data_IF_476376404189
#
_entry.id   IF_476376404189
#
_cell.length_a   1.000
_cell.length_b   1.000
_cell.length_c   1.000
_cell.angle_alpha   90.00
_cell.angle_beta   90.00
_cell.angle_gamma   90.00
#
_symmetry.space_group_name_H-M   'P 1'
#
loop_
_entity.id
_entity.type
_entity.pdbx_description
1 polymer ?
2 polymer ?
3 non-polymer ?
4 non-polymer ?
5 water ?
#
# COMPACT_ATOMS: atom_id res chain seq x y z
N UNK A 1 -1.36 10.26 -19.80
CA UNK A 1 -2.45 9.83 -20.73
C UNK A 1 -3.57 9.13 -19.99
N UNK A 2 -3.95 7.92 -20.41
CA UNK A 2 -5.07 7.21 -19.80
C UNK A 2 -4.71 6.59 -18.45
N UNK A 3 -3.41 6.54 -18.16
CA UNK A 3 -2.92 5.92 -16.95
C UNK A 3 -1.56 5.32 -17.20
N UNK A 4 -1.05 4.63 -16.19
CA UNK A 4 0.27 4.02 -16.29
C UNK A 4 0.16 2.60 -16.82
N UNK A 5 1.22 2.15 -17.46
CA UNK A 5 1.31 0.81 -17.96
C UNK A 5 1.96 -0.05 -16.91
N UNK A 6 1.38 -1.21 -16.67
CA UNK A 6 1.96 -2.18 -15.79
C UNK A 6 1.98 -3.52 -16.51
N UNK A 7 2.90 -4.38 -16.09
CA UNK A 7 2.97 -5.73 -16.59
C UNK A 7 2.47 -6.65 -15.51
N UNK A 8 1.61 -7.58 -15.89
CA UNK A 8 1.18 -8.63 -15.00
C UNK A 8 2.35 -9.55 -14.74
N UNK A 9 2.66 -9.74 -13.47
CA UNK A 9 3.73 -10.61 -13.06
C UNK A 9 3.25 -12.05 -12.95
N UNK A 10 1.94 -12.23 -12.83
CA UNK A 10 1.34 -13.55 -12.64
C UNK A 10 0.02 -13.60 -13.37
N UNK A 11 -0.45 -14.81 -13.64
CA UNK A 11 -1.79 -15.02 -14.16
C UNK A 11 -2.77 -14.71 -13.05
N UNK A 12 -3.89 -14.12 -13.42
CA UNK A 12 -4.99 -13.95 -12.50
C UNK A 12 -6.31 -14.23 -13.21
N UNK A 13 -7.15 -15.06 -12.63
CA UNK A 13 -8.47 -15.34 -13.17
C UNK A 13 -9.47 -14.65 -12.30
N UNK A 14 -10.27 -13.79 -12.90
CA UNK A 14 -11.29 -13.02 -12.19
C UNK A 14 -12.16 -13.93 -11.34
N UNK A 15 -12.35 -13.54 -10.08
CA UNK A 15 -13.16 -14.30 -9.12
C UNK A 15 -14.48 -13.64 -8.78
N UNK A 16 -14.54 -12.32 -8.86
CA UNK A 16 -15.73 -11.59 -8.46
C UNK A 16 -16.06 -10.56 -9.51
N UNK A 17 -17.18 -9.88 -9.30
CA UNK A 17 -17.66 -8.86 -10.20
C UNK A 17 -16.63 -7.83 -10.60
N UNK A 18 -16.51 -7.64 -11.91
CA UNK A 18 -15.73 -6.55 -12.46
C UNK A 18 -14.24 -6.66 -12.26
N UNK A 19 -13.74 -7.85 -11.96
CA UNK A 19 -12.31 -8.06 -11.96
C UNK A 19 -11.85 -8.44 -13.34
N UNK A 20 -10.63 -8.06 -13.68
CA UNK A 20 -10.03 -8.49 -14.94
C UNK A 20 -9.39 -9.85 -14.78
N UNK A 21 -9.44 -10.61 -15.85
CA UNK A 21 -8.63 -11.78 -16.00
C UNK A 21 -7.45 -11.41 -16.87
N UNK A 22 -6.27 -11.88 -16.49
CA UNK A 22 -5.10 -11.62 -17.28
C UNK A 22 -4.06 -12.69 -17.09
N UNK A 23 -3.06 -12.65 -17.94
CA UNK A 23 -1.96 -13.60 -17.87
C UNK A 23 -0.68 -12.86 -17.61
N UNK A 24 0.28 -13.58 -17.05
CA UNK A 24 1.62 -13.07 -16.87
C UNK A 24 2.08 -12.54 -18.22
N UNK A 25 2.63 -11.34 -18.21
CA UNK A 25 3.11 -10.71 -19.41
C UNK A 25 2.10 -9.76 -20.05
N UNK A 26 0.85 -9.79 -19.61
CA UNK A 26 -0.12 -8.83 -20.11
C UNK A 26 0.26 -7.44 -19.67
N UNK A 27 0.08 -6.49 -20.56
CA UNK A 27 0.22 -5.11 -20.23
C UNK A 27 -1.16 -4.56 -19.90
N UNK A 28 -1.28 -3.98 -18.72
CA UNK A 28 -2.54 -3.47 -18.24
C UNK A 28 -2.39 -1.98 -18.05
N UNK A 29 -3.40 -1.22 -18.44
CA UNK A 29 -3.42 0.20 -18.15
C UNK A 29 -4.08 0.36 -16.81
N UNK A 30 -3.38 0.99 -15.88
CA UNK A 30 -3.94 1.31 -14.58
C UNK A 30 -4.43 2.73 -14.61
N UNK A 31 -5.74 2.88 -14.57
CA UNK A 31 -6.40 4.17 -14.56
C UNK A 31 -6.32 4.84 -13.20
N UNK A 32 -6.50 4.06 -12.15
CA UNK A 32 -6.42 4.61 -10.80
C UNK A 32 -5.79 3.59 -9.88
N UNK A 33 -4.93 4.06 -8.99
CA UNK A 33 -4.35 3.24 -7.94
C UNK A 33 -5.17 3.40 -6.68
N UNK A 34 -6.37 2.86 -6.71
CA UNK A 34 -7.34 3.03 -5.64
C UNK A 34 -6.82 2.42 -4.36
N UNK A 35 -7.19 3.00 -3.22
CA UNK A 35 -6.87 2.35 -1.96
C UNK A 35 -7.64 1.06 -1.88
N UNK A 36 -7.08 0.10 -1.18
CA UNK A 36 -7.74 -1.15 -0.82
C UNK A 36 -7.22 -2.35 -1.61
N UNK A 37 -6.15 -2.18 -2.38
CA UNK A 37 -5.43 -3.31 -2.96
C UNK A 37 -5.84 -3.68 -4.36
N UNK A 38 -6.92 -3.09 -4.85
CA UNK A 38 -7.44 -3.37 -6.17
C UNK A 38 -7.48 -2.08 -6.92
N UNK A 39 -6.84 -2.09 -8.07
CA UNK A 39 -6.72 -0.91 -8.89
C UNK A 39 -7.66 -0.98 -10.07
N UNK A 40 -8.08 0.18 -10.54
CA UNK A 40 -8.92 0.24 -11.71
C UNK A 40 -8.02 0.12 -12.92
N UNK A 41 -8.16 -1.00 -13.62
CA UNK A 41 -7.32 -1.29 -14.76
C UNK A 41 -8.14 -1.51 -15.99
N UNK A 42 -7.44 -1.68 -17.09
CA UNK A 42 -8.07 -1.95 -18.37
C UNK A 42 -7.19 -2.86 -19.20
N UNK A 43 -7.81 -3.87 -19.77
CA UNK A 43 -7.14 -4.84 -20.60
C UNK A 43 -8.13 -5.44 -21.59
N UNK A 44 -7.74 -5.50 -22.85
CA UNK A 44 -8.50 -6.22 -23.89
C UNK A 44 -9.97 -5.80 -23.97
N UNK A 45 -10.21 -4.51 -23.86
CA UNK A 45 -11.53 -3.93 -24.00
C UNK A 45 -12.42 -4.03 -22.78
N UNK A 46 -11.85 -4.43 -21.64
CA UNK A 46 -12.58 -4.52 -20.39
C UNK A 46 -11.90 -3.66 -19.36
N UNK A 47 -12.72 -2.94 -18.61
CA UNK A 47 -12.30 -2.17 -17.47
C UNK A 47 -12.70 -2.94 -16.25
N UNK A 48 -11.81 -3.02 -15.27
CA UNK A 48 -12.14 -3.72 -14.06
C UNK A 48 -11.00 -3.68 -13.08
N UNK A 49 -11.21 -4.36 -11.97
CA UNK A 49 -10.26 -4.35 -10.88
C UNK A 49 -9.10 -5.27 -11.18
N UNK A 50 -7.92 -4.85 -10.75
CA UNK A 50 -6.69 -5.61 -10.89
C UNK A 50 -6.07 -5.66 -9.51
N UNK A 51 -5.62 -6.82 -9.05
CA UNK A 51 -4.97 -6.87 -7.75
C UNK A 51 -3.60 -6.20 -7.86
N UNK A 52 -3.36 -5.20 -7.02
CA UNK A 52 -2.20 -4.34 -7.19
C UNK A 52 -0.89 -5.06 -7.00
N UNK A 53 -0.89 -6.13 -6.22
CA UNK A 53 0.34 -6.88 -5.99
C UNK A 53 0.68 -7.83 -7.13
N UNK A 54 -0.14 -7.85 -8.17
CA UNK A 54 0.09 -8.73 -9.31
C UNK A 54 0.79 -8.06 -10.45
N UNK A 55 1.04 -6.76 -10.32
CA UNK A 55 1.53 -5.99 -11.45
C UNK A 55 2.76 -5.20 -11.06
N UNK A 56 3.60 -4.97 -12.06
CA UNK A 56 4.82 -4.19 -11.90
C UNK A 56 4.75 -3.03 -12.87
N UNK A 57 4.98 -1.83 -12.37
CA UNK A 57 5.02 -0.65 -13.22
C UNK A 57 6.15 -0.84 -14.21
N UNK A 58 5.88 -0.59 -15.49
CA UNK A 58 6.91 -0.67 -16.53
C UNK A 58 7.04 0.67 -17.26
N UNK B 1 -37.77 18.37 -3.69
CA UNK B 1 -36.85 19.13 -2.81
C UNK B 1 -35.47 19.30 -3.46
N UNK B 2 -34.40 19.08 -2.72
CA UNK B 2 -33.04 19.30 -3.22
C UNK B 2 -32.57 18.21 -4.17
N UNK B 3 -33.27 17.08 -4.16
CA UNK B 3 -32.91 15.95 -4.99
C UNK B 3 -33.38 14.68 -4.35
N UNK B 4 -33.02 13.55 -4.94
CA UNK B 4 -33.40 12.26 -4.41
C UNK B 4 -32.35 11.77 -3.43
N UNK B 5 -32.80 10.99 -2.47
CA UNK B 5 -31.91 10.35 -1.53
C UNK B 5 -31.51 9.00 -2.10
N UNK B 6 -30.22 8.70 -2.01
CA UNK B 6 -29.70 7.40 -2.36
C UNK B 6 -28.83 6.92 -1.23
N UNK B 7 -28.68 5.61 -1.14
CA UNK B 7 -27.80 5.00 -0.18
C UNK B 7 -26.59 4.46 -0.91
N UNK B 8 -25.42 4.72 -0.35
CA UNK B 8 -24.18 4.15 -0.88
C UNK B 8 -24.17 2.67 -0.58
N UNK B 9 -24.00 1.87 -1.62
CA UNK B 9 -23.95 0.42 -1.48
C UNK B 9 -22.55 -0.07 -1.15
N UNK B 10 -21.54 0.76 -1.42
CA UNK B 10 -20.15 0.39 -1.19
C UNK B 10 -19.39 1.62 -0.76
N UNK B 11 -18.25 1.41 -0.11
CA UNK B 11 -17.31 2.47 0.18
C UNK B 11 -16.73 2.96 -1.11
N UNK B 12 -16.52 4.25 -1.19
CA UNK B 12 -15.78 4.82 -2.28
C UNK B 12 -14.87 5.91 -1.75
N UNK B 13 -13.60 5.85 -2.13
CA UNK B 13 -12.63 6.86 -1.74
C UNK B 13 -12.33 7.67 -2.98
N UNK B 14 -12.60 8.97 -2.89
CA UNK B 14 -12.39 9.88 -4.02
C UNK B 14 -11.00 9.71 -4.62
N UNK B 15 -10.95 9.56 -5.94
CA UNK B 15 -9.69 9.40 -6.67
C UNK B 15 -9.27 10.62 -7.43
N UNK B 16 -10.23 11.46 -7.81
CA UNK B 16 -9.93 12.64 -8.60
C UNK B 16 -10.62 13.84 -8.00
N UNK B 17 -10.49 14.97 -8.68
CA UNK B 17 -11.08 16.22 -8.25
C UNK B 17 -12.57 16.13 -8.16
N UNK B 18 -13.08 16.61 -7.04
CA UNK B 18 -14.50 16.83 -6.86
C UNK B 18 -15.32 15.58 -6.80
N UNK B 19 -14.70 14.44 -6.52
CA UNK B 19 -15.45 13.25 -6.19
C UNK B 19 -15.71 13.24 -4.70
N UNK B 20 -16.85 12.70 -4.31
CA UNK B 20 -17.14 12.50 -2.90
C UNK B 20 -16.51 11.22 -2.44
N UNK B 21 -16.05 11.24 -1.20
CA UNK B 21 -15.71 10.04 -0.49
C UNK B 21 -16.91 9.70 0.35
N UNK B 22 -17.23 8.42 0.40
CA UNK B 22 -18.33 7.98 1.21
C UNK B 22 -18.14 6.54 1.60
N UNK B 23 -18.97 6.12 2.54
CA UNK B 23 -18.94 4.78 3.02
C UNK B 23 -20.26 4.12 2.75
N UNK B 24 -20.23 2.81 2.65
CA UNK B 24 -21.44 2.03 2.55
C UNK B 24 -22.37 2.50 3.67
N UNK B 25 -23.61 2.77 3.30
CA UNK B 25 -24.62 3.20 4.25
C UNK B 25 -24.82 4.68 4.30
N UNK B 26 -23.92 5.45 3.73
CA UNK B 26 -24.11 6.90 3.66
C UNK B 26 -25.34 7.21 2.83
N UNK B 27 -26.07 8.22 3.26
CA UNK B 27 -27.18 8.74 2.49
C UNK B 27 -26.64 9.94 1.75
N UNK B 28 -26.76 9.91 0.43
CA UNK B 28 -26.27 10.96 -0.43
C UNK B 28 -27.47 11.59 -1.11
N UNK B 29 -27.48 12.91 -1.18
CA UNK B 29 -28.49 13.59 -1.97
C UNK B 29 -27.96 13.67 -3.38
N UNK B 30 -28.72 13.15 -4.32
CA UNK B 30 -28.36 13.25 -5.72
C UNK B 30 -29.13 14.41 -6.31
N UNK B 31 -28.39 15.46 -6.59
CA UNK B 31 -28.95 16.65 -7.20
C UNK B 31 -29.27 16.44 -8.67
N UNK B 32 -28.39 15.75 -9.39
CA UNK B 32 -28.59 15.49 -10.81
C UNK B 32 -28.05 14.12 -11.17
N UNK B 33 -28.78 13.40 -12.02
CA UNK B 33 -28.34 12.14 -12.56
C UNK B 33 -27.71 12.37 -13.92
N UNK B 34 -26.53 12.97 -13.91
CA UNK B 34 -25.85 13.38 -15.12
C UNK B 34 -25.49 12.18 -15.97
N UNK B 35 -25.47 12.34 -17.28
CA UNK B 35 -24.96 11.28 -18.12
C UNK B 35 -23.47 11.11 -17.88
N UNK B 36 -22.98 9.92 -18.10
CA UNK B 36 -21.57 9.57 -18.07
C UNK B 36 -21.12 8.82 -16.80
N UNK B 37 -22.08 8.38 -15.99
CA UNK B 37 -21.83 7.44 -14.91
C UNK B 37 -21.50 8.07 -13.57
N UNK B 38 -21.37 9.39 -13.54
CA UNK B 38 -21.06 10.10 -12.32
C UNK B 38 -22.14 11.14 -12.12
N UNK B 39 -22.75 11.11 -10.94
CA UNK B 39 -23.87 11.98 -10.63
C UNK B 39 -23.45 13.07 -9.67
N UNK B 40 -24.16 14.18 -9.72
CA UNK B 40 -23.87 15.28 -8.81
C UNK B 40 -24.56 14.98 -7.51
N UNK B 41 -23.76 14.71 -6.50
CA UNK B 41 -24.28 14.37 -5.19
C UNK B 41 -23.80 15.32 -4.13
N UNK B 42 -24.33 15.14 -2.94
CA UNK B 42 -23.95 15.94 -1.81
C UNK B 42 -23.96 15.08 -0.57
N UNK B 43 -22.90 15.20 0.21
CA UNK B 43 -22.77 14.47 1.45
C UNK B 43 -21.85 15.26 2.38
N UNK B 44 -22.29 15.41 3.63
CA UNK B 44 -21.45 15.96 4.70
C UNK B 44 -20.84 17.31 4.36
N UNK B 45 -21.66 18.16 3.76
CA UNK B 45 -21.26 19.52 3.42
C UNK B 45 -20.38 19.66 2.20
N UNK B 46 -20.26 18.59 1.40
CA UNK B 46 -19.51 18.63 0.15
C UNK B 46 -20.40 18.20 -0.99
N UNK B 47 -20.33 18.95 -2.08
CA UNK B 47 -20.97 18.58 -3.32
C UNK B 47 -19.89 18.04 -4.21
N UNK B 48 -20.19 16.95 -4.90
CA UNK B 48 -19.22 16.35 -5.78
C UNK B 48 -19.80 15.17 -6.51
N UNK B 49 -18.96 14.53 -7.30
CA UNK B 49 -19.38 13.43 -8.15
C UNK B 49 -19.47 12.18 -7.35
N UNK B 50 -20.48 11.37 -7.68
CA UNK B 50 -20.66 10.07 -7.07
C UNK B 50 -20.81 9.07 -8.22
N UNK B 51 -20.14 7.94 -8.13
CA UNK B 51 -20.29 6.94 -9.19
C UNK B 51 -21.68 6.34 -9.10
N UNK B 52 -22.43 6.40 -10.19
CA UNK B 52 -23.84 6.09 -10.15
C UNK B 52 -24.10 4.63 -9.81
N UNK B 53 -23.15 3.76 -10.14
CA UNK B 53 -23.33 2.34 -9.86
C UNK B 53 -23.05 2.00 -8.42
N UNK B 54 -22.69 2.99 -7.60
CA UNK B 54 -22.37 2.75 -6.20
C UNK B 54 -23.54 3.05 -5.28
N UNK B 55 -24.64 3.53 -5.83
CA UNK B 55 -25.75 3.99 -5.00
C UNK B 55 -27.06 3.37 -5.42
N UNK B 56 -27.97 3.29 -4.47
CA UNK B 56 -29.30 2.74 -4.68
C UNK B 56 -30.30 3.79 -4.23
N UNK B 57 -31.29 4.06 -5.09
CA UNK B 57 -32.36 4.98 -4.74
C UNK B 57 -33.13 4.43 -3.56
N UNK B 58 -33.35 5.26 -2.55
CA UNK B 58 -34.13 4.87 -1.38
C UNK B 58 -35.32 5.81 -1.16
N UNK C 1 -0.60 -12.98 13.45
CA UNK C 1 -0.27 -13.29 12.03
C UNK C 1 0.95 -12.52 11.56
N UNK C 2 0.87 -11.90 10.39
CA UNK C 2 2.01 -11.19 9.81
C UNK C 2 2.27 -9.81 10.42
N UNK C 3 1.32 -9.35 11.22
CA UNK C 3 1.39 -8.02 11.80
C UNK C 3 0.01 -7.46 11.98
N UNK C 4 -0.06 -6.23 12.45
CA UNK C 4 -1.35 -5.58 12.66
C UNK C 4 -1.79 -4.86 11.40
N UNK C 5 -3.09 -4.68 11.28
CA UNK C 5 -3.69 -3.94 10.19
C UNK C 5 -3.85 -2.52 10.66
N UNK C 6 -3.45 -1.59 9.80
CA UNK C 6 -3.70 -0.18 10.03
C UNK C 6 -4.34 0.39 8.80
N UNK C 7 -5.07 1.48 8.97
CA UNK C 7 -5.64 2.20 7.87
C UNK C 7 -4.84 3.48 7.69
N UNK C 8 -4.50 3.78 6.46
CA UNK C 8 -3.88 5.04 6.13
C UNK C 8 -4.92 6.12 6.29
N UNK C 9 -4.58 7.14 7.08
CA UNK C 9 -5.46 8.26 7.33
C UNK C 9 -5.28 9.33 6.28
N UNK C 10 -4.13 9.32 5.60
CA UNK C 10 -3.81 10.31 4.59
C UNK C 10 -3.06 9.64 3.47
N UNK C 11 -3.03 10.29 2.32
CA UNK C 11 -2.18 9.87 1.22
C UNK C 11 -0.74 10.14 1.61
N UNK C 12 0.14 9.24 1.19
CA UNK C 12 1.55 9.48 1.30
C UNK C 12 2.26 8.98 0.05
N UNK C 13 3.11 9.81 -0.52
CA UNK C 13 3.91 9.46 -1.67
C UNK C 13 5.34 9.25 -1.24
N UNK C 14 5.88 8.07 -1.48
CA UNK C 14 7.24 7.73 -1.07
C UNK C 14 8.22 8.78 -1.56
N UNK C 15 9.07 9.24 -0.64
CA UNK C 15 10.07 10.27 -0.93
C UNK C 15 11.49 9.74 -1.00
N UNK C 16 11.74 8.62 -0.32
CA UNK C 16 13.09 8.07 -0.29
C UNK C 16 13.03 6.58 -0.51
N UNK C 17 14.20 5.95 -0.44
CA UNK C 17 14.33 4.52 -0.65
C UNK C 17 13.46 3.72 0.29
N UNK C 18 12.72 2.77 -0.28
CA UNK C 18 12.05 1.77 0.53
C UNK C 18 10.91 2.31 1.35
N UNK C 19 10.39 3.48 1.04
CA UNK C 19 9.14 3.93 1.62
C UNK C 19 8.00 3.43 0.77
N UNK C 20 6.87 3.16 1.40
CA UNK C 20 5.65 2.81 0.69
C UNK C 20 4.91 4.06 0.27
N UNK C 21 4.29 3.98 -0.89
CA UNK C 21 3.31 4.93 -1.31
C UNK C 21 1.96 4.33 -1.01
N UNK C 22 1.05 5.14 -0.48
CA UNK C 22 -0.28 4.67 -0.22
C UNK C 22 -1.27 5.82 -0.25
N UNK C 23 -2.54 5.47 -0.23
CA UNK C 23 -3.61 6.44 -0.23
C UNK C 23 -4.43 6.28 1.01
N UNK C 24 -5.07 7.38 1.40
CA UNK C 24 -6.04 7.34 2.47
C UNK C 24 -6.99 6.18 2.21
N UNK C 25 -7.20 5.37 3.23
CA UNK C 25 -8.11 4.25 3.14
C UNK C 25 -7.41 2.95 2.83
N UNK C 26 -6.13 2.99 2.44
CA UNK C 26 -5.38 1.76 2.24
C UNK C 26 -5.22 1.05 3.56
N UNK C 27 -5.32 -0.27 3.51
CA UNK C 27 -5.01 -1.09 4.65
C UNK C 27 -3.58 -1.55 4.49
N UNK C 28 -2.76 -1.28 5.49
CA UNK C 28 -1.35 -1.60 5.48
C UNK C 28 -1.12 -2.59 6.58
N UNK C 29 -0.30 -3.60 6.30
CA UNK C 29 0.12 -4.52 7.34
C UNK C 29 1.38 -3.92 7.94
N UNK C 30 1.36 -3.70 9.24
CA UNK C 30 2.54 -3.23 9.94
C UNK C 30 3.22 -4.42 10.57
N UNK C 31 4.37 -4.77 10.02
CA UNK C 31 5.18 -5.88 10.51
C UNK C 31 5.91 -5.53 11.79
N UNK C 32 6.44 -4.31 11.86
CA UNK C 32 7.16 -3.86 13.05
C UNK C 32 6.88 -2.39 13.29
N UNK C 33 6.70 -2.04 14.56
CA UNK C 33 6.56 -0.64 14.97
C UNK C 33 7.93 -0.14 15.44
N UNK C 34 8.82 0.03 14.48
CA UNK C 34 10.21 0.38 14.75
C UNK C 34 10.30 1.73 15.41
N UNK C 35 11.28 1.93 16.27
CA UNK C 35 11.51 3.26 16.80
C UNK C 35 11.97 4.15 15.66
N UNK C 36 11.69 5.44 15.78
CA UNK C 36 12.16 6.48 14.88
C UNK C 36 11.09 7.01 13.92
N UNK C 37 9.84 6.61 14.11
CA UNK C 37 8.71 7.23 13.43
C UNK C 37 8.29 6.58 12.13
N UNK C 38 9.06 5.61 11.69
CA UNK C 38 8.80 4.91 10.45
C UNK C 38 8.73 3.44 10.76
N UNK C 39 7.62 2.85 10.36
CA UNK C 39 7.34 1.46 10.68
C UNK C 39 7.51 0.59 9.45
N UNK C 40 7.83 -0.67 9.67
CA UNK C 40 7.97 -1.61 8.58
C UNK C 40 6.58 -2.09 8.21
N UNK C 41 6.12 -1.68 7.04
CA UNK C 41 4.80 -2.04 6.58
C UNK C 41 4.85 -2.79 5.27
N UNK C 42 3.68 -3.22 4.86
CA UNK C 42 3.54 -3.92 3.60
C UNK C 42 2.21 -3.57 2.99
N UNK C 43 2.25 -3.32 1.69
CA UNK C 43 1.07 -2.97 0.94
C UNK C 43 1.32 -3.30 -0.53
N UNK C 44 0.35 -3.97 -1.14
CA UNK C 44 0.35 -4.19 -2.60
C UNK C 44 1.63 -4.84 -3.13
N UNK C 45 2.13 -5.82 -2.39
CA UNK C 45 3.30 -6.57 -2.81
C UNK C 45 4.65 -5.95 -2.50
N UNK C 46 4.63 -4.80 -1.81
CA UNK C 46 5.86 -4.09 -1.45
C UNK C 46 5.96 -3.96 0.04
N UNK C 47 7.16 -4.19 0.53
CA UNK C 47 7.50 -3.99 1.91
C UNK C 47 8.31 -2.73 1.99
N UNK C 48 8.03 -1.90 2.97
CA UNK C 48 8.74 -0.66 3.10
C UNK C 48 8.30 0.13 4.30
N UNK C 49 8.89 1.30 4.44
CA UNK C 49 8.65 2.14 5.58
C UNK C 49 7.36 2.90 5.41
N UNK C 50 6.64 3.06 6.52
CA UNK C 50 5.39 3.80 6.57
C UNK C 50 5.54 4.82 7.70
N UNK C 51 5.17 6.07 7.48
CA UNK C 51 5.26 7.06 8.54
C UNK C 51 4.17 6.75 9.57
N UNK C 52 4.59 6.56 10.81
CA UNK C 52 3.71 6.02 11.83
C UNK C 52 2.53 6.93 12.14
N UNK C 53 2.72 8.23 11.96
CA UNK C 53 1.65 9.17 12.24
C UNK C 53 0.62 9.25 11.14
N UNK C 54 0.80 8.47 10.08
CA UNK C 54 -0.14 8.46 8.96
C UNK C 54 -1.17 7.37 9.03
N UNK C 55 -1.07 6.51 10.05
CA UNK C 55 -1.89 5.32 10.08
C UNK C 55 -2.60 5.21 11.43
N UNK C 56 -3.75 4.55 11.39
CA UNK C 56 -4.57 4.30 12.57
C UNK C 56 -4.76 2.80 12.68
N UNK C 57 -4.50 2.26 13.86
CA UNK C 57 -4.71 0.84 14.09
C UNK C 57 -6.20 0.56 13.91
N UNK C 58 -6.53 -0.47 13.15
CA UNK C 58 -7.93 -0.86 12.94
C UNK C 58 -8.15 -2.29 13.37
N UNK D 1 40.26 -16.92 10.98
CA UNK D 1 39.67 -15.89 11.88
C UNK D 1 38.20 -16.14 12.14
N UNK D 2 37.58 -15.28 12.95
CA UNK D 2 36.21 -15.48 13.42
C UNK D 2 35.14 -15.16 12.37
N UNK D 3 35.55 -14.47 11.31
CA UNK D 3 34.64 -14.09 10.25
C UNK D 3 35.09 -12.78 9.68
N UNK D 4 34.26 -12.19 8.82
CA UNK D 4 34.62 -10.94 8.18
C UNK D 4 34.15 -9.75 9.01
N UNK D 5 34.83 -8.64 8.84
CA UNK D 5 34.45 -7.39 9.46
C UNK D 5 33.57 -6.63 8.50
N UNK D 6 32.47 -6.10 9.03
CA UNK D 6 31.60 -5.22 8.28
C UNK D 6 31.35 -3.99 9.11
N UNK D 7 31.01 -2.91 8.44
CA UNK D 7 30.63 -1.67 9.10
C UNK D 7 29.14 -1.48 8.92
N UNK D 8 28.46 -1.11 10.01
CA UNK D 8 27.05 -0.76 9.93
C UNK D 8 26.92 0.56 9.20
N UNK D 9 26.08 0.57 8.18
CA UNK D 9 25.83 1.76 7.39
C UNK D 9 24.73 2.60 7.99
N UNK D 10 23.88 1.98 8.82
CA UNK D 10 22.75 2.68 9.43
C UNK D 10 22.57 2.17 10.84
N UNK D 11 21.86 2.95 11.65
CA UNK D 11 21.42 2.50 12.96
C UNK D 11 20.37 1.44 12.76
N UNK D 12 20.41 0.42 13.60
CA UNK D 12 19.34 -0.55 13.65
C UNK D 12 19.04 -0.87 15.11
N UNK D 13 17.77 -0.80 15.48
CA UNK D 13 17.32 -1.16 16.81
C UNK D 13 16.62 -2.50 16.72
N UNK D 14 17.13 -3.49 17.43
CA UNK D 14 16.58 -4.84 17.40
C UNK D 14 15.06 -4.82 17.63
N UNK D 15 14.34 -5.52 16.77
CA UNK D 15 12.88 -5.59 16.84
C UNK D 15 12.37 -6.94 17.32
N UNK D 16 13.18 -7.98 17.16
CA UNK D 16 12.77 -9.30 17.59
C UNK D 16 13.90 -9.92 18.36
N UNK D 17 13.66 -11.13 18.85
CA UNK D 17 14.65 -11.86 19.63
C UNK D 17 15.91 -12.09 18.82
N UNK D 18 17.03 -11.87 19.47
CA UNK D 18 18.32 -12.27 18.94
C UNK D 18 18.79 -11.44 17.78
N UNK D 19 18.19 -10.29 17.55
CA UNK D 19 18.76 -9.31 16.64
C UNK D 19 19.71 -8.43 17.41
N UNK D 20 20.75 -7.98 16.74
CA UNK D 20 21.66 -7.01 17.33
C UNK D 20 21.11 -5.61 17.13
N UNK D 21 21.33 -4.79 18.13
CA UNK D 21 21.16 -3.36 17.99
C UNK D 21 22.53 -2.81 17.69
N UNK D 22 22.59 -1.90 16.75
CA UNK D 22 23.86 -1.25 16.46
C UNK D 22 23.62 0.12 15.91
N UNK D 23 24.69 0.87 15.81
CA UNK D 23 24.65 2.20 15.27
C UNK D 23 25.54 2.26 14.06
N UNK D 24 25.19 3.18 13.17
CA UNK D 24 26.04 3.50 12.06
C UNK D 24 27.46 3.67 12.57
N UNK D 25 28.40 3.00 11.91
CA UNK D 25 29.79 3.10 12.25
C UNK D 25 30.28 1.94 13.07
N UNK D 26 29.37 1.16 13.64
CA UNK D 26 29.77 -0.01 14.40
C UNK D 26 30.44 -1.00 13.49
N UNK D 27 31.48 -1.63 14.00
CA UNK D 27 32.11 -2.73 13.31
C UNK D 27 31.52 -4.01 13.88
N UNK D 28 30.98 -4.84 12.98
CA UNK D 28 30.34 -6.06 13.35
C UNK D 28 31.13 -7.20 12.74
N UNK D 29 31.32 -8.27 13.49
CA UNK D 29 31.94 -9.45 12.93
C UNK D 29 30.81 -10.30 12.40
N UNK D 30 30.88 -10.64 11.12
CA UNK D 30 29.90 -11.52 10.51
C UNK D 30 30.48 -12.91 10.49
N UNK D 31 29.93 -13.77 11.33
CA UNK D 31 30.32 -15.16 11.40
C UNK D 31 29.80 -15.97 10.23
N UNK D 32 28.57 -15.72 9.82
CA UNK D 32 27.98 -16.44 8.69
C UNK D 32 27.09 -15.52 7.89
N UNK D 33 27.14 -15.65 6.56
CA UNK D 33 26.24 -14.93 5.67
C UNK D 33 25.09 -15.86 5.30
N UNK D 34 24.20 -16.05 6.26
CA UNK D 34 23.11 -17.00 6.14
C UNK D 34 22.15 -16.55 5.07
N UNK D 35 21.52 -17.48 4.38
CA UNK D 35 20.46 -17.10 3.47
C UNK D 35 19.29 -16.53 4.26
N UNK D 36 18.54 -15.63 3.64
CA UNK D 36 17.29 -15.09 4.15
C UNK D 36 17.40 -13.65 4.66
N UNK D 37 18.53 -13.00 4.40
CA UNK D 37 18.67 -11.57 4.60
C UNK D 37 19.18 -11.15 5.96
N UNK D 38 19.35 -12.12 6.85
CA UNK D 38 19.84 -11.83 8.18
C UNK D 38 21.06 -12.69 8.42
N UNK D 39 22.15 -12.05 8.79
CA UNK D 39 23.42 -12.71 8.96
C UNK D 39 23.74 -12.88 10.44
N UNK D 40 24.52 -13.90 10.75
CA UNK D 40 24.94 -14.12 12.11
C UNK D 40 26.12 -13.23 12.38
N UNK D 41 25.90 -12.25 13.23
CA UNK D 41 26.92 -11.27 13.55
C UNK D 41 27.22 -11.24 15.02
N UNK D 42 28.21 -10.45 15.35
CA UNK D 42 28.61 -10.28 16.72
C UNK D 42 29.08 -8.86 16.94
N UNK D 43 28.62 -8.27 18.03
CA UNK D 43 28.96 -6.91 18.39
C UNK D 43 28.82 -6.75 19.90
N UNK D 44 29.82 -6.16 20.52
CA UNK D 44 29.75 -5.75 21.93
C UNK D 44 29.33 -6.87 22.86
N UNK D 45 29.88 -8.04 22.62
CA UNK D 45 29.64 -9.20 23.46
C UNK D 45 28.34 -9.95 23.20
N UNK D 46 27.60 -9.57 22.16
CA UNK D 46 26.35 -10.23 21.80
C UNK D 46 26.46 -10.78 20.39
N UNK D 47 26.01 -12.03 20.24
CA UNK D 47 25.86 -12.64 18.94
C UNK D 47 24.39 -12.57 18.59
N UNK D 48 24.11 -12.24 17.35
CA UNK D 48 22.74 -12.07 16.94
C UNK D 48 22.64 -11.79 15.47
N UNK D 49 21.41 -11.66 15.01
CA UNK D 49 21.13 -11.43 13.62
C UNK D 49 21.37 -9.98 13.28
N UNK D 50 21.89 -9.78 12.08
CA UNK D 50 22.15 -8.46 11.54
C UNK D 50 21.46 -8.44 10.19
N UNK D 51 20.71 -7.40 9.88
CA UNK D 51 20.12 -7.32 8.55
C UNK D 51 21.24 -7.07 7.54
N UNK D 52 21.35 -7.94 6.54
CA UNK D 52 22.51 -7.95 5.66
C UNK D 52 22.63 -6.68 4.84
N UNK D 53 21.50 -6.04 4.58
CA UNK D 53 21.51 -4.82 3.79
C UNK D 53 21.90 -3.60 4.61
N UNK D 54 22.20 -3.79 5.89
CA UNK D 54 22.60 -2.68 6.74
C UNK D 54 24.08 -2.55 6.90
N UNK D 55 24.85 -3.46 6.31
CA UNK D 55 26.28 -3.51 6.54
C UNK D 55 27.06 -3.56 5.24
N UNK D 56 28.30 -3.09 5.32
CA UNK D 56 29.21 -3.06 4.20
C UNK D 56 30.50 -3.76 4.61
N UNK D 57 30.97 -4.67 3.77
CA UNK D 57 32.22 -5.36 4.02
C UNK D 57 33.36 -4.35 4.04
N UNK D 58 34.23 -4.43 5.04
CA UNK D 58 35.39 -3.55 5.14
C UNK D 58 36.68 -4.35 5.26
N UNK E 1 3.27 -19.88 -8.73
CA UNK E 1 4.19 -19.07 -7.89
C UNK E 1 3.73 -17.62 -7.89
N UNK E 2 2.72 -17.32 -7.09
CA UNK E 2 2.21 -15.96 -7.01
C UNK E 2 1.64 -15.63 -5.63
N UNK E 3 1.59 -14.35 -5.29
CA UNK E 3 1.03 -13.95 -4.01
C UNK E 3 -0.48 -14.06 -4.02
N UNK E 4 -1.06 -14.10 -2.83
CA UNK E 4 -2.50 -14.11 -2.69
C UNK E 4 -3.03 -12.72 -3.04
N UNK E 5 -4.15 -12.63 -3.75
CA UNK E 5 -4.74 -11.31 -4.00
C UNK E 5 -5.08 -10.62 -2.68
N UNK E 6 -5.07 -9.30 -2.66
CA UNK E 6 -5.46 -8.56 -1.47
C UNK E 6 -6.95 -8.78 -1.19
N UNK E 7 -7.38 -8.65 0.05
CA UNK E 7 -8.81 -8.75 0.38
C UNK E 7 -9.64 -7.81 -0.50
N UNK E 8 -10.82 -8.27 -0.90
CA UNK E 8 -11.67 -7.53 -1.83
C UNK E 8 -12.71 -6.67 -1.11
N UNK E 9 -13.15 -5.62 -1.79
CA UNK E 9 -14.17 -4.72 -1.25
C UNK E 9 -15.59 -5.10 -1.64
N UNK E 10 -15.72 -6.14 -2.47
CA UNK E 10 -16.98 -6.57 -3.04
C UNK E 10 -17.75 -5.41 -3.65
N UNK E 11 -17.18 -4.80 -4.68
CA UNK E 11 -17.83 -3.67 -5.33
C UNK E 11 -17.49 -3.58 -6.80
N UNK E 12 -18.35 -2.95 -7.58
CA UNK E 12 -18.09 -2.79 -9.00
C UNK E 12 -17.02 -1.75 -9.24
N UNK E 13 -16.40 -1.80 -10.41
CA UNK E 13 -15.46 -0.79 -10.80
C UNK E 13 -16.24 0.49 -11.04
N UNK E 14 -15.71 1.64 -10.63
CA UNK E 14 -16.36 2.90 -10.96
C UNK E 14 -16.45 3.06 -12.47
N UNK E 15 -17.45 3.78 -12.96
CA UNK E 15 -17.55 4.02 -14.39
C UNK E 15 -16.38 4.88 -14.82
N UNK E 16 -16.00 4.81 -16.09
CA UNK E 16 -14.96 5.69 -16.58
C UNK E 16 -15.27 7.15 -16.25
N UNK E 17 -14.26 7.86 -15.80
CA UNK E 17 -14.33 9.29 -15.59
C UNK E 17 -13.92 9.96 -16.88
N UNK E 18 -13.27 9.18 -17.75
CA UNK E 18 -12.80 9.61 -19.05
C UNK E 18 -13.54 8.83 -20.14
N UNK F 1 -6.09 17.85 4.77
CA UNK F 1 -4.71 18.10 5.27
C UNK F 1 -4.14 16.93 6.10
N UNK F 2 -2.83 16.93 6.29
CA UNK F 2 -2.14 15.84 6.97
C UNK F 2 -0.92 16.33 7.75
N UNK F 3 -0.45 15.55 8.70
CA UNK F 3 0.73 15.93 9.47
C UNK F 3 2.00 15.76 8.66
N UNK F 4 3.09 16.42 9.04
CA UNK F 4 4.35 16.15 8.37
C UNK F 4 4.85 14.78 8.77
N UNK F 5 5.49 14.07 7.85
CA UNK F 5 6.11 12.80 8.21
C UNK F 5 7.20 13.03 9.25
N UNK F 6 7.45 12.04 10.10
CA UNK F 6 8.51 12.14 11.09
C UNK F 6 9.86 12.21 10.38
N UNK F 7 10.87 12.80 11.00
CA UNK F 7 12.20 12.80 10.42
C UNK F 7 12.64 11.37 10.04
N UNK F 8 13.34 11.25 8.92
CA UNK F 8 13.75 9.94 8.40
C UNK F 8 15.14 9.53 8.85
N UNK F 9 15.40 8.23 8.84
CA UNK F 9 16.70 7.68 9.22
C UNK F 9 17.63 7.43 8.05
N UNK F 10 17.14 7.70 6.84
CA UNK F 10 17.86 7.43 5.60
C UNK F 10 18.41 6.01 5.56
N UNK F 11 17.53 5.02 5.62
CA UNK F 11 17.96 3.63 5.60
C UNK F 11 16.95 2.72 4.92
N UNK F 12 17.42 1.60 4.39
CA UNK F 12 16.53 0.64 3.75
C UNK F 12 15.69 -0.10 4.78
N UNK F 13 14.59 -0.68 4.33
CA UNK F 13 13.79 -1.51 5.20
C UNK F 13 14.56 -2.78 5.46
N UNK F 14 14.55 -3.29 6.68
CA UNK F 14 15.16 -4.58 6.95
C UNK F 14 14.53 -5.66 6.07
N UNK F 15 15.27 -6.70 5.72
CA UNK F 15 14.70 -7.80 4.95
C UNK F 15 13.65 -8.49 5.80
N UNK F 16 12.68 -9.14 5.17
CA UNK F 16 11.69 -9.89 5.93
C UNK F 16 12.39 -10.87 6.88
N UNK F 17 11.84 -11.03 8.07
CA UNK F 17 12.44 -11.89 9.11
C UNK F 17 11.97 -13.33 9.06
#
# INVERSE_FOLDING_TARGET
>A
GPGIQVKALYDYDAQTGDELTFKEGDTIIVHQKDPAGWWEGELNGKRGWVPANYVQDI
>B
GPGIQVKALYDYDAQTGDELTFKEGDTIIVHQKDPAGWWEGELNGKRGWVPANYVQDI
>C
GPGIQVKALYDYDAQTGDELTFKEGDTIIVHQKDPAGWWEGELNGKRGWVPANYVQDI
>D
GPGIQVKALYDYDAQTGDELTFKEGDTIIVHQKDPAGWWEGELNGKRGWVPANYVQDI
>E
AKPVPPPRGAKPAPPPRT
>F
AKPVPPPRGAKPAPPPRT
#
